data_IF_774896476295
#
_entry.id   IF_774896476295
#
_cell.length_a   1.000
_cell.length_b   1.000
_cell.length_c   1.000
_cell.angle_alpha   90.00
_cell.angle_beta   90.00
_cell.angle_gamma   90.00
#
_symmetry.space_group_name_H-M   'P 1'
#
loop_
_entity.id
_entity.type
_entity.pdbx_description
1 polymer ?
#
# COMPACT_ATOMS: atom_id res chain seq x y z
N UNK A 1 9.80 3.03 -33.78
CA UNK A 1 9.64 3.82 -32.74
C UNK A 1 10.09 3.13 -31.45
N UNK A 2 10.77 3.55 -30.50
CA UNK A 2 10.66 2.60 -29.26
C UNK A 2 9.84 3.32 -28.65
N UNK A 3 9.53 2.47 -27.54
CA UNK A 3 8.65 2.93 -26.70
C UNK A 3 8.85 4.50 -25.50
N UNK A 4 10.07 4.62 -25.25
CA UNK A 4 10.00 6.24 -24.51
C UNK A 4 9.68 7.02 -25.62
N UNK A 5 10.19 7.17 -26.75
CA UNK A 5 9.91 8.06 -28.50
C UNK A 5 8.33 8.28 -28.12
N UNK A 6 7.26 7.02 -28.11
CA UNK A 6 5.98 7.14 -28.62
C UNK A 6 5.20 7.98 -26.81
N UNK A 7 6.12 7.69 -25.79
CA UNK A 7 5.26 8.20 -24.84
C UNK A 7 5.47 9.61 -24.73
N UNK A 8 6.55 10.30 -25.25
CA UNK A 8 7.12 11.44 -25.36
C UNK A 8 5.95 12.34 -26.07
N UNK A 9 6.05 11.65 -27.62
CA UNK A 9 4.60 11.73 -28.64
C UNK A 9 3.10 11.94 -28.39
N UNK A 10 2.88 11.27 -27.01
CA UNK A 10 2.04 10.93 -26.83
C UNK A 10 1.12 12.01 -25.84
N UNK A 11 2.24 12.60 -25.09
CA UNK A 11 2.06 13.50 -24.50
C UNK A 11 1.68 14.85 -25.13
N UNK A 12 2.76 14.90 -26.14
CA UNK A 12 2.68 15.97 -27.15
C UNK A 12 1.07 15.95 -27.89
N UNK A 13 0.71 14.50 -28.15
CA UNK A 13 -0.54 14.93 -28.70
C UNK A 13 -1.84 15.15 -27.63
N UNK A 14 -1.71 14.33 -26.64
CA UNK A 14 -2.45 14.80 -25.35
C UNK A 14 -2.75 16.53 -24.82
N UNK A 15 -1.80 17.00 -25.02
CA UNK A 15 -1.08 18.42 -24.83
C UNK A 15 -1.68 19.49 -26.51
N UNK A 16 -2.16 19.00 -27.08
CA UNK A 16 -2.78 19.49 -28.66
C UNK A 16 -1.39 20.00 -29.34
N UNK A 17 -0.26 19.94 -28.90
CA UNK A 17 0.69 20.62 -29.67
C UNK A 17 1.49 19.45 -31.02
N UNK A 18 0.73 18.83 -31.60
CA UNK A 18 0.92 17.37 -31.90
C UNK A 18 0.95 18.01 -33.93
N UNK A 19 2.03 17.83 -34.57
CA UNK A 19 1.93 18.08 -36.07
C UNK A 19 1.35 16.79 -36.82
N UNK A 20 0.76 16.67 -37.91
CA UNK A 20 -0.11 15.64 -38.88
C UNK A 20 0.82 14.72 -38.86
N UNK A 21 2.11 14.43 -39.11
CA UNK A 21 3.16 13.79 -39.63
C UNK A 21 3.45 13.07 -38.21
N UNK A 22 3.64 13.15 -37.04
CA UNK A 22 3.46 12.88 -35.47
C UNK A 22 2.37 12.16 -35.37
N UNK A 23 1.12 12.94 -36.01
CA UNK A 23 -0.32 12.37 -35.53
C UNK A 23 0.05 10.70 -36.57
N UNK A 24 0.30 10.52 -37.43
CA UNK A 24 0.50 9.57 -38.45
C UNK A 24 1.15 8.23 -37.84
N UNK A 25 2.41 8.65 -37.01
CA UNK A 25 3.33 8.08 -36.44
C UNK A 25 2.70 7.38 -35.42
N UNK A 26 2.13 7.79 -34.62
CA UNK A 26 1.27 7.33 -33.15
C UNK A 26 0.22 6.62 -34.35
N UNK A 27 -0.48 6.75 -34.94
CA UNK A 27 -1.59 5.77 -35.56
C UNK A 27 -0.79 4.46 -35.59
N UNK A 28 0.18 4.67 -36.64
CA UNK A 28 0.41 3.59 -37.07
C UNK A 28 1.63 3.00 -36.36
N UNK A 29 2.10 3.23 -35.10
CA UNK A 29 2.34 2.79 -33.90
C UNK A 29 1.82 1.78 -33.36
N UNK A 30 0.64 2.31 -33.12
CA UNK A 30 -1.35 2.14 -32.45
C UNK A 30 -1.43 0.67 -33.65
N UNK A 31 -1.57 0.85 -34.51
CA UNK A 31 -2.04 -0.32 -35.39
C UNK A 31 -1.06 -1.45 -35.23
N UNK A 32 0.13 -1.23 -35.27
CA UNK A 32 1.34 -1.97 -35.21
C UNK A 32 1.64 -2.82 -33.91
N UNK A 33 1.41 -1.99 -32.94
CA UNK A 33 1.74 -2.24 -31.43
C UNK A 33 -0.30 -2.86 -31.17
N UNK A 34 -1.26 -3.13 -31.64
CA UNK A 34 -2.08 -3.68 -30.89
C UNK A 34 -2.65 -4.38 -31.82
N UNK A 35 -1.67 -4.87 -32.93
CA UNK A 35 -1.94 -5.62 -34.09
C UNK A 35 -3.01 -7.07 -33.86
N UNK A 36 -2.54 -7.57 -32.59
CA UNK A 36 -3.34 -9.18 -32.59
C UNK A 36 -4.55 -9.11 -31.44
N UNK A 37 -5.45 -8.62 -31.33
CA UNK A 37 -6.31 -8.45 -30.62
C UNK A 37 -7.96 -7.59 -29.84
N UNK A 38 -8.52 -7.45 -31.66
CA UNK A 38 -9.68 -7.04 -30.98
C UNK A 38 -10.78 -7.43 -31.04
N UNK A 39 -10.61 -7.78 -29.57
CA UNK A 39 -12.61 -8.25 -28.95
C UNK A 39 -12.87 -6.92 -28.52
N UNK A 40 -13.61 -6.69 -30.17
CA UNK A 40 -14.87 -5.93 -30.44
C UNK A 40 -15.46 -5.39 -29.17
N UNK A 41 -14.68 -4.06 -28.78
CA UNK A 41 -16.04 -3.53 -27.60
C UNK A 41 -16.99 -3.33 -27.88
N UNK A 42 -17.95 -4.43 -26.73
CA UNK A 42 -19.49 -3.95 -27.09
C UNK A 42 -19.79 -3.14 -27.10
N UNK A 43 -20.89 -2.20 -27.63
CA UNK A 43 -21.40 -1.16 -27.83
C UNK A 43 -21.89 -0.50 -26.14
N UNK A 44 -22.00 -1.74 -25.40
CA UNK A 44 -22.06 -1.49 -23.44
C UNK A 44 -20.89 -1.26 -22.88
N UNK A 45 -19.89 -1.66 -23.26
CA UNK A 45 -18.56 -1.38 -22.66
C UNK A 45 -17.77 0.27 -23.06
N UNK A 46 -18.35 0.46 -24.21
CA UNK A 46 -18.09 1.96 -24.82
C UNK A 46 -18.69 2.42 -24.51
N UNK A 47 -19.90 2.79 -23.73
CA UNK A 47 -20.86 3.57 -22.78
C UNK A 47 -20.51 3.41 -21.61
N UNK A 48 -19.75 2.28 -20.73
CA UNK A 48 -19.31 2.26 -19.39
C UNK A 48 -17.88 2.90 -19.51
N UNK A 49 -17.14 3.12 -20.73
CA UNK A 49 -15.81 3.79 -20.45
C UNK A 49 -16.13 5.42 -20.81
N UNK A 50 -16.99 5.69 -21.92
CA UNK A 50 -17.24 6.85 -21.88
C UNK A 50 -17.73 6.97 -20.32
N UNK A 51 -18.53 7.03 -20.45
CA UNK A 51 -19.15 7.53 -19.10
C UNK A 51 -18.28 7.28 -17.87
N UNK A 52 -17.18 6.93 -17.63
CA UNK A 52 -16.30 7.08 -16.82
C UNK A 52 -15.01 8.00 -17.51
N UNK A 53 -14.74 8.33 -18.30
CA UNK A 53 -14.35 9.29 -19.16
C UNK A 53 -14.76 10.95 -19.02
N UNK A 54 -16.14 10.83 -19.30
CA UNK A 54 -17.03 12.27 -19.17
C UNK A 54 -16.96 12.29 -17.34
N UNK A 55 -17.45 11.66 -16.77
CA UNK A 55 -17.15 11.35 -15.16
C UNK A 55 -15.34 12.23 -14.67
N UNK A 56 -14.77 11.78 -15.11
CA UNK A 56 -13.45 12.26 -14.42
C UNK A 56 -12.93 13.91 -15.66
N UNK A 57 -13.62 14.39 -16.75
CA UNK A 57 -13.45 15.11 -17.25
C UNK A 57 -14.08 16.59 -16.62
N UNK A 58 -15.44 16.04 -16.31
CA UNK A 58 -16.27 17.04 -15.25
C UNK A 58 -16.28 17.48 -14.26
N UNK A 59 -14.90 16.44 -13.40
CA UNK A 59 -14.54 16.84 -12.32
C UNK A 59 -13.21 17.74 -12.55
N UNK A 60 -12.57 17.40 -13.67
CA UNK A 60 -11.05 17.95 -13.76
C UNK A 60 -11.18 19.74 -14.93
N UNK A 61 -12.22 19.43 -15.36
CA UNK A 61 -12.36 20.57 -16.52
C UNK A 61 -13.08 21.58 -15.97
N UNK A 62 -13.92 21.40 -15.15
CA UNK A 62 -14.15 22.97 -14.22
C UNK A 62 -13.01 23.39 -13.11
N UNK A 63 -12.29 24.11 -13.80
CA UNK A 63 -11.79 25.17 -13.52
C UNK A 63 -12.42 26.62 -12.18
N UNK A 64 -12.10 26.18 -10.90
CA UNK A 64 -12.36 27.42 -9.96
C UNK A 64 -12.55 28.36 -10.98
N UNK A 65 -14.29 28.95 -10.84
CA UNK A 65 -14.43 30.11 -11.25
C UNK A 65 -14.26 30.75 -10.11
N UNK A 66 -13.91 32.03 -9.76
CA UNK A 66 -13.86 33.11 -8.79
C UNK A 66 -15.41 33.74 -8.53
N UNK A 67 -16.24 32.93 -7.75
CA UNK A 67 -17.11 33.42 -7.35
C UNK A 67 -17.50 34.77 -7.14
N UNK A 68 -17.78 35.73 -8.41
CA UNK A 68 -17.97 36.89 -8.11
C UNK A 68 -19.71 37.08 -8.82
N UNK A 69 -20.28 37.66 -6.56
CA UNK A 69 -21.89 37.43 -6.86
C UNK A 69 -21.87 39.29 -6.99
N UNK A 70 -22.67 39.43 -8.13
CA UNK A 70 -23.35 40.58 -8.01
C UNK A 70 -24.14 40.68 -7.53
N UNK A 71 -24.25 41.20 -6.21
CA UNK A 71 -25.24 41.58 -5.12
C UNK A 71 -26.32 42.95 -6.00
N UNK A 72 -27.34 42.21 -6.09
CA UNK A 72 -28.45 42.99 -6.04
C UNK A 72 -28.90 44.34 -5.17
N UNK A 73 -29.17 45.58 -5.59
CA UNK A 73 -29.46 46.95 -4.82
C UNK A 73 -29.98 46.89 -3.85
N UNK A 74 -31.44 45.40 -4.20
CA UNK A 74 -32.49 45.40 -2.93
C UNK A 74 -31.84 44.57 -1.92
N UNK A 75 -30.54 44.10 -2.00
CA UNK A 75 -29.93 43.47 -0.86
C UNK A 75 -29.08 44.46 0.33
N UNK A 76 -28.68 45.58 -0.76
CA UNK A 76 -28.26 46.61 0.61
C UNK A 76 -29.55 47.44 1.36
N UNK A 77 -30.18 47.78 1.21
CA UNK A 77 -31.57 47.98 1.76
C UNK A 77 -31.85 47.22 3.19
N UNK A 78 -31.88 46.04 2.92
CA UNK A 78 -32.27 45.01 3.95
C UNK A 78 -30.69 45.43 4.83
N UNK A 79 -30.16 45.33 4.25
CA UNK A 79 -28.80 45.08 5.41
C UNK A 79 -29.07 46.46 6.29
N UNK A 80 -29.17 47.79 6.10
CA UNK A 80 -29.18 48.73 6.73
C UNK A 80 -30.40 48.93 7.68
N UNK A 81 -31.73 47.82 7.40
CA UNK A 81 -32.39 47.99 8.62
C UNK A 81 -31.80 46.77 9.31
N UNK A 82 -31.45 45.79 9.40
CA UNK A 82 -30.42 44.88 10.31
C UNK A 82 -29.81 45.66 11.21
N UNK A 83 -28.91 46.30 10.13
CA UNK A 83 -27.74 46.74 11.47
C UNK A 83 -28.47 48.28 12.27
N UNK A 84 -29.41 48.38 11.96
CA UNK A 84 -30.16 49.85 13.05
C UNK A 84 -30.92 49.13 13.88
N UNK A 85 -30.97 48.15 13.88
CA UNK A 85 -32.23 47.01 15.07
C UNK A 85 -31.38 46.27 15.67
N UNK A 86 -30.19 46.18 15.06
CA UNK A 86 -29.20 45.43 15.94
C UNK A 86 -28.33 46.20 16.89
N UNK A 87 -28.11 47.42 16.41
CA UNK A 87 -27.57 48.62 17.33
C UNK A 87 -28.49 49.10 18.12
N UNK A 88 -29.83 49.26 17.98
CA UNK A 88 -30.54 49.20 19.10
C UNK A 88 -30.53 48.79 20.30
N UNK A 89 -30.73 46.77 19.81
CA UNK A 89 -30.66 45.93 20.46
C UNK A 89 -29.42 45.52 21.70
N UNK A 90 -28.01 46.43 21.15
CA UNK A 90 -27.02 46.59 21.87
C UNK A 90 -26.55 47.48 22.78
N UNK A 91 -27.78 48.73 22.96
CA UNK A 91 -27.70 49.90 23.87
C UNK A 91 -28.44 49.64 24.71
N UNK A 92 -29.32 48.82 24.80
CA UNK A 92 -29.92 48.47 26.14
C UNK A 92 -29.13 47.49 27.20
N UNK A 93 -28.92 47.87 28.53
CA UNK A 93 -28.27 47.32 29.41
C UNK A 93 -28.69 46.42 30.18
N UNK A 94 -28.80 45.18 29.80
CA UNK A 94 -28.70 43.74 30.13
C UNK A 94 -29.05 42.42 28.95
N UNK A 95 -28.40 42.81 27.69
CA UNK A 95 -28.50 41.98 26.46
C UNK A 95 -26.68 40.89 26.73
N UNK A 96 -25.97 41.90 26.95
CA UNK A 96 -24.86 41.10 27.24
C UNK A 96 -24.45 40.03 28.32
N UNK A 97 -24.94 40.22 29.17
CA UNK A 97 -25.22 39.51 30.55
C UNK A 97 -26.50 37.75 29.94
N UNK A 98 -26.88 37.83 29.01
CA UNK A 98 -28.07 36.79 28.46
C UNK A 98 -27.04 35.99 27.49
N UNK A 99 -26.11 36.50 26.59
CA UNK A 99 -25.72 36.20 25.85
C UNK A 99 -24.79 35.62 26.22
N UNK A 100 -23.54 35.70 27.13
CA UNK A 100 -22.13 34.92 27.62
C UNK A 100 -22.76 33.67 28.58
N UNK A 101 -24.11 33.29 28.41
CA UNK A 101 -24.37 31.77 29.77
C UNK A 101 -24.87 30.77 28.59
N UNK A 102 -24.32 30.85 27.37
CA UNK A 102 -25.04 29.84 26.51
C UNK A 102 -23.82 28.99 25.25
N UNK A 103 -22.78 29.21 25.71
CA UNK A 103 -21.21 29.02 24.96
C UNK A 103 -20.69 28.24 26.33
N UNK A 104 -21.15 26.87 26.71
CA UNK A 104 -20.63 25.48 27.52
C UNK A 104 -21.94 24.67 27.43
N UNK A 105 -22.23 24.19 25.98
CA UNK A 105 -22.71 23.00 26.11
C UNK A 105 -23.07 22.76 24.88
N UNK A 106 -21.75 22.58 23.90
CA UNK A 106 -21.47 21.37 22.64
C UNK A 106 -20.04 20.76 22.65
N UNK A 107 -20.08 20.45 23.61
CA UNK A 107 -18.83 18.68 23.61
C UNK A 107 -19.50 17.64 25.28
N UNK A 108 -20.68 17.09 24.32
CA UNK A 108 -20.88 15.82 24.93
C UNK A 108 -22.03 15.51 24.19
N UNK A 109 -21.95 14.22 23.50
CA UNK A 109 -23.31 14.01 22.46
C UNK A 109 -22.46 13.29 21.11
N UNK A 110 -21.46 12.98 20.80
CA UNK A 110 -21.39 11.46 20.47
C UNK A 110 -22.04 10.73 21.30
N UNK A 111 -22.69 9.44 21.15
CA UNK A 111 -22.60 8.64 22.41
C UNK A 111 -21.81 7.81 22.07
N UNK A 112 -21.02 7.25 22.56
CA UNK A 112 -20.10 6.33 22.92
C UNK A 112 -21.15 5.03 23.09
N UNK A 113 -21.44 4.73 21.62
CA UNK A 113 -21.90 2.94 21.38
C UNK A 113 -20.45 2.82 22.64
N UNK A 114 -20.69 2.07 23.72
CA UNK A 114 -19.94 1.08 24.68
C UNK A 114 -19.64 -0.33 23.73
N UNK A 115 -18.62 0.04 22.36
CA UNK A 115 -17.97 -0.85 21.74
C UNK A 115 -17.43 -1.74 22.81
N UNK A 116 -18.22 -2.42 22.91
CA UNK A 116 -17.98 -4.04 23.72
C UNK A 116 -16.43 -4.37 23.17
N UNK A 117 -15.69 -4.13 23.97
CA UNK A 117 -14.18 -4.52 23.55
C UNK A 117 -13.95 -6.09 23.92
N UNK A 118 -13.67 -6.75 23.20
CA UNK A 118 -13.30 -8.27 23.85
C UNK A 118 -11.72 -8.20 24.17
N UNK A 119 -11.80 -8.92 24.86
CA UNK A 119 -9.48 -8.81 25.23
C UNK A 119 -9.32 -10.18 25.46
N UNK A 120 -8.51 -11.13 24.51
CA UNK A 120 -7.97 -12.31 24.91
C UNK A 120 -6.88 -12.31 25.10
N UNK A 121 -6.60 -13.25 26.08
CA UNK A 121 -4.67 -13.33 26.42
C UNK A 121 -4.68 -14.93 26.19
N UNK A 122 -3.39 -15.08 26.19
CA UNK A 122 -2.60 -16.18 25.77
C UNK A 122 -1.97 -16.76 27.07
N UNK A 123 -2.41 -16.98 28.34
CA UNK A 123 -1.33 -17.21 29.63
C UNK A 123 -1.09 -18.94 29.27
N UNK A 124 -1.29 -19.91 28.35
CA UNK A 124 -0.48 -21.04 28.10
C UNK A 124 0.18 -20.99 27.32
N UNK A 125 1.34 -22.38 27.22
CA UNK A 125 2.01 -22.60 26.48
C UNK A 125 2.20 -23.15 25.18
N UNK A 126 0.87 -23.00 24.66
CA UNK A 126 0.77 -23.26 23.05
C UNK A 126 0.34 -21.77 22.24
N UNK A 127 -0.04 -21.33 21.37
CA UNK A 127 -0.88 -20.93 20.21
C UNK A 127 -2.04 -21.35 20.40
N UNK A 128 -2.62 -20.11 20.77
CA UNK A 128 -4.42 -20.04 20.83
C UNK A 128 -4.92 -19.32 19.71
N UNK A 129 -5.67 -19.62 18.81
CA UNK A 129 -6.27 -19.62 17.65
C UNK A 129 -7.75 -18.40 17.94
N UNK A 130 -8.18 -17.51 17.35
CA UNK A 130 -9.26 -16.55 17.61
C UNK A 130 -9.43 -16.07 16.20
N UNK A 131 -11.17 -16.27 16.15
CA UNK A 131 -11.99 -16.22 14.73
C UNK A 131 -12.55 -14.63 15.12
N UNK A 132 -12.26 -13.92 14.31
CA UNK A 132 -12.27 -12.52 14.41
C UNK A 132 -14.11 -12.48 13.40
N UNK A 133 -14.79 -11.69 13.42
CA UNK A 133 -16.15 -11.36 12.74
C UNK A 133 -16.37 -11.53 11.33
N UNK A 134 -14.98 -11.08 10.80
CA UNK A 134 -14.81 -10.91 9.53
C UNK A 134 -14.23 -12.31 8.67
N UNK A 135 -14.06 -12.78 9.58
CA UNK A 135 -13.34 -14.02 9.19
C UNK A 135 -11.93 -14.39 9.06
N UNK A 136 -11.38 -13.52 9.16
CA UNK A 136 -9.40 -13.13 10.24
C UNK A 136 -9.37 -14.05 10.92
N UNK A 137 -8.80 -14.68 10.62
CA UNK A 137 -7.89 -15.58 11.57
C UNK A 137 -6.88 -15.22 12.80
N UNK A 138 -6.66 -15.23 13.74
CA UNK A 138 -6.05 -14.79 14.38
C UNK A 138 -4.76 -15.56 15.00
N UNK A 139 -3.68 -16.05 15.10
CA UNK A 139 -2.77 -17.28 15.97
C UNK A 139 -2.12 -16.52 16.54
N UNK A 140 -2.66 -16.47 18.10
CA UNK A 140 -2.03 -15.94 19.28
C UNK A 140 -1.03 -16.56 19.47
N UNK A 141 0.31 -16.25 19.95
CA UNK A 141 1.15 -16.77 20.84
C UNK A 141 1.31 -16.75 22.06
N UNK A 142 1.77 -17.49 22.94
CA UNK A 142 1.87 -17.27 24.69
C UNK A 142 2.50 -16.13 24.89
N UNK A 143 2.12 -15.91 25.96
CA UNK A 143 2.40 -14.33 26.42
C UNK A 143 1.98 -13.02 25.84
N UNK A 144 1.00 -13.22 25.09
CA UNK A 144 0.01 -12.30 24.18
C UNK A 144 -0.96 -11.95 24.71
N UNK A 145 -1.79 -11.00 24.43
CA UNK A 145 -3.04 -10.67 23.92
C UNK A 145 -3.53 -9.53 22.91
N UNK A 146 -4.76 -9.88 22.63
CA UNK A 146 -5.46 -9.53 21.49
C UNK A 146 -6.65 -8.91 22.06
N UNK A 147 -7.05 -7.12 21.76
CA UNK A 147 -7.76 -6.44 21.97
C UNK A 147 -8.40 -5.96 20.54
N UNK A 148 -10.24 -6.21 20.54
CA UNK A 148 -10.83 -6.38 19.64
C UNK A 148 -12.19 -6.07 19.77
N UNK A 149 -12.91 -4.42 19.00
CA UNK A 149 -14.32 -5.07 19.13
C UNK A 149 -15.34 -5.95 18.92
N UNK A 150 -16.06 -6.07 19.86
CA UNK A 150 -17.34 -7.29 18.92
C UNK A 150 -17.69 -7.26 17.80
N UNK A 151 -18.23 -5.89 17.14
CA UNK A 151 -18.58 -5.91 15.98
C UNK A 151 -17.05 -4.75 15.60
N UNK A 152 -16.93 -4.67 14.34
CA UNK A 152 -16.05 -3.96 13.67
C UNK A 152 -16.85 -2.26 13.17
N UNK A 153 -15.91 -1.50 12.62
CA UNK A 153 -17.08 -0.20 11.85
C UNK A 153 -17.13 -0.41 10.67
N UNK A 154 -18.30 0.27 9.74
CA UNK A 154 -18.57 0.26 8.38
C UNK A 154 -17.13 0.36 7.59
N UNK A 155 -16.15 1.30 8.21
CA UNK A 155 -15.14 1.59 7.47
C UNK A 155 -13.74 1.27 7.31
N UNK A 156 -13.98 0.53 8.92
CA UNK A 156 -12.19 -0.23 9.13
C UNK A 156 -12.54 -1.19 10.25
N UNK A 157 -11.48 -1.42 10.23
CA UNK A 157 -11.25 -3.13 11.07
C UNK A 157 -10.23 -2.86 11.77
N UNK A 158 -10.12 -3.01 13.02
CA UNK A 158 -9.13 -2.30 14.16
C UNK A 158 -8.68 -3.36 15.39
N UNK A 159 -7.43 -3.64 15.67
CA UNK A 159 -7.52 -4.24 17.06
C UNK A 159 -5.90 -3.96 17.18
N UNK A 160 -6.16 -4.38 18.53
CA UNK A 160 -5.02 -3.69 19.72
C UNK A 160 -3.68 -5.24 19.82
N UNK A 161 -2.50 -5.10 19.36
CA UNK A 161 -1.94 -6.23 20.02
C UNK A 161 -1.11 -5.88 20.82
N UNK A 162 -0.47 -7.01 21.88
CA UNK A 162 0.17 -6.97 22.52
C UNK A 162 1.16 -8.30 22.80
N UNK A 163 2.61 -8.66 22.52
CA UNK A 163 3.30 -9.85 22.32
C UNK A 163 3.45 -10.15 20.59
N UNK A 164 3.13 -10.89 20.65
CA UNK A 164 2.77 -11.70 19.52
C UNK A 164 1.76 -12.76 18.77
N UNK A 165 1.83 -12.59 17.30
CA UNK A 165 0.36 -13.09 16.83
C UNK A 165 0.82 -13.16 14.60
N UNK A 166 0.01 -13.95 14.83
CA UNK A 166 -0.09 -14.63 13.13
C UNK A 166 -1.02 -13.79 12.86
N UNK A 167 -1.39 -13.17 11.74
CA UNK A 167 -2.61 -12.46 11.16
C UNK A 167 -2.86 -13.58 9.92
N UNK A 168 -3.89 -13.92 9.54
CA UNK A 168 -4.64 -14.30 8.45
C UNK A 168 -5.87 -13.71 7.87
N UNK A 169 -5.87 -12.35 7.27
CA UNK A 169 -6.69 -11.03 7.23
C UNK A 169 -7.08 -11.35 6.21
N UNK A 170 -8.86 -11.54 6.68
CA UNK A 170 -9.66 -11.64 5.05
C UNK A 170 -9.28 -10.45 4.28
N UNK A 171 -9.73 -10.67 2.93
CA UNK A 171 -9.27 -9.64 1.49
C UNK A 171 -10.93 -8.96 1.65
N UNK A 172 -10.85 -7.55 1.76
CA UNK A 172 -11.34 -6.64 2.19
C UNK A 172 -11.45 -5.43 2.02
N UNK A 173 -11.28 -5.15 0.33
CA UNK A 173 -10.26 -3.61 -0.09
C UNK A 173 -11.45 -2.20 0.51
N UNK A 174 -12.43 -2.47 0.77
CA UNK A 174 -13.25 -1.75 1.37
C UNK A 174 -13.00 -1.07 2.82
N UNK A 175 -12.80 -2.04 3.43
CA UNK A 175 -12.45 -2.01 5.01
C UNK A 175 -11.19 -1.97 5.54
N UNK A 176 -10.41 -1.88 5.82
CA UNK A 176 -8.62 -1.69 6.08
C UNK A 176 -9.18 -2.24 7.27
N UNK A 177 -8.12 -3.14 7.36
CA UNK A 177 -7.54 -3.90 8.99
C UNK A 177 -6.29 -3.15 9.28
N UNK A 178 -6.47 -2.52 10.56
CA UNK A 178 -5.26 -2.20 11.24
C UNK A 178 -4.95 -3.08 12.23
N UNK A 179 -3.61 -3.08 12.51
CA UNK A 179 -3.14 -3.59 14.14
C UNK A 179 -2.69 -2.35 14.07
N UNK A 180 -2.55 -2.42 15.98
CA UNK A 180 -2.18 -0.99 17.01
C UNK A 180 -0.92 -1.91 18.10
N UNK A 181 0.31 -1.99 17.33
CA UNK A 181 0.82 -2.33 18.55
C UNK A 181 1.99 -0.89 18.76
N UNK A 182 1.81 -0.18 20.14
CA UNK A 182 1.97 0.74 20.97
C UNK A 182 2.10 1.71 19.90
N UNK A 183 3.54 1.63 19.34
CA UNK A 183 3.48 2.90 18.45
C UNK A 183 4.13 2.85 16.74
N UNK A 184 3.49 1.35 16.40
CA UNK A 184 3.05 1.23 14.99
C UNK A 184 1.79 1.10 14.71
N UNK A 185 1.27 1.25 13.86
CA UNK A 185 0.48 1.28 13.33
C UNK A 185 0.99 -0.01 11.57
N UNK A 186 0.07 -0.84 11.67
CA UNK A 186 0.14 -1.78 10.56
C UNK A 186 -0.91 -2.46 9.98
N UNK A 187 -1.37 -1.63 8.69
CA UNK A 187 -2.23 -1.18 7.78
C UNK A 187 -2.52 -2.46 6.95
N UNK A 188 -3.40 -3.52 6.44
CA UNK A 188 -3.53 -4.61 5.40
C UNK A 188 -5.01 -4.21 5.11
N UNK A 189 -4.66 -5.24 3.55
CA UNK A 189 -6.33 -5.05 3.00
C UNK A 189 -6.55 -6.59 2.77
N UNK A 190 -5.58 -7.31 3.06
CA UNK A 190 -6.23 -8.96 3.04
C UNK A 190 -4.41 -9.71 2.53
N UNK A 191 -4.53 -10.19 3.57
CA UNK A 191 -2.84 -10.37 4.18
C UNK A 191 -2.29 -11.47 4.97
N UNK A 192 -1.80 -12.29 4.51
CA UNK A 192 -1.28 -13.47 6.14
C UNK A 192 0.57 -12.76 6.72
N UNK A 193 0.40 -12.35 7.61
CA UNK A 193 1.70 -11.50 8.30
C UNK A 193 1.80 -12.00 9.79
N UNK A 194 3.08 -12.00 10.44
CA UNK A 194 3.33 -11.66 11.50
C UNK A 194 3.85 -10.40 12.29
N UNK A 195 3.07 -10.43 13.71
CA UNK A 195 3.75 -8.87 14.29
C UNK A 195 4.13 -9.50 15.66
N UNK A 196 5.34 -9.07 15.90
CA UNK A 196 6.02 -9.21 17.47
C UNK A 196 5.90 -8.15 17.54
N UNK A 197 5.41 -7.56 19.16
CA UNK A 197 5.67 -6.60 20.22
C UNK A 197 5.11 -6.81 21.42
N UNK A 198 6.35 -7.27 21.80
CA UNK A 198 6.48 -7.29 23.42
C UNK A 198 6.71 -5.80 24.40
N UNK A 199 5.92 -5.64 25.20
CA UNK A 199 6.36 -4.31 25.77
C UNK A 199 7.32 -4.18 26.41
N UNK A 200 8.02 -4.91 26.88
CA UNK A 200 9.34 -5.03 27.40
C UNK A 200 10.56 -5.22 26.49
N UNK A 201 10.39 -5.66 25.19
CA UNK A 201 10.85 -5.63 24.10
C UNK A 201 11.43 -4.03 23.47
N UNK A 202 12.66 -4.26 23.10
CA UNK A 202 12.83 -2.94 22.11
C UNK A 202 12.66 -2.66 20.77
N UNK A 203 12.51 -3.63 20.19
CA UNK A 203 11.93 -3.48 18.79
C UNK A 203 10.55 -3.86 18.35
N UNK A 204 10.11 -3.50 17.13
CA UNK A 204 8.84 -3.96 17.07
C UNK A 204 9.00 -4.42 15.70
N UNK A 205 8.37 -6.05 14.97
CA UNK A 205 8.54 -6.44 13.72
C UNK A 205 7.40 -7.03 13.15
N UNK A 206 7.58 -7.09 12.34
CA UNK A 206 6.55 -7.17 11.56
C UNK A 206 7.11 -8.00 9.72
N UNK A 207 6.55 -9.19 10.08
CA UNK A 207 6.73 -10.10 8.83
C UNK A 207 5.73 -10.23 8.16
N UNK A 208 6.21 -10.00 6.65
CA UNK A 208 5.17 -10.50 5.68
C UNK A 208 4.68 -11.62 4.47
N UNK A 209 3.84 -13.07 4.93
CA UNK A 209 4.33 -13.84 4.35
C UNK A 209 3.12 -13.84 2.82
N UNK A 210 2.08 -13.41 2.95
CA UNK A 210 1.32 -12.87 1.81
C UNK A 210 0.41 -11.55 1.15
N UNK A 211 0.32 -10.94 0.25
CA UNK A 211 -0.15 -9.80 0.18
C UNK A 211 0.74 -8.56 0.38
N UNK A 212 0.35 -7.76 0.94
CA UNK A 212 0.97 -6.32 0.86
C UNK A 212 0.94 -5.21 2.79
N UNK A 213 1.79 -5.24 2.93
CA UNK A 213 1.58 -4.74 4.57
C UNK A 213 2.06 -2.87 4.37
N UNK A 214 1.45 -2.04 5.14
CA UNK A 214 1.70 -0.81 5.13
C UNK A 214 1.98 -0.44 6.55
N UNK A 215 3.48 -0.30 6.98
CA UNK A 215 3.97 -0.01 8.57
C UNK A 215 4.05 1.60 8.75
N UNK A 216 3.84 1.82 9.45
CA UNK A 216 3.85 3.43 9.76
C UNK A 216 3.91 4.11 11.50
N UNK A 217 4.30 4.92 11.42
CA UNK A 217 4.32 5.48 13.12
C UNK A 217 3.23 5.88 13.61
N UNK A 218 2.39 5.34 14.77
CA UNK A 218 1.18 5.87 15.57
C UNK A 218 1.65 7.18 15.64
N UNK A 219 1.27 8.16 14.92
CA UNK A 219 1.26 9.58 15.07
C UNK A 219 0.31 10.00 15.00
N UNK A 220 -0.87 10.49 16.10
CA UNK A 220 -2.11 11.32 16.86
C UNK A 220 -2.06 12.17 16.03
N UNK A 221 -1.10 13.17 15.61
CA UNK A 221 -0.94 14.67 15.53
C UNK A 221 -0.77 15.18 14.43
N UNK A 222 -0.72 14.12 13.00
CA UNK A 222 -0.51 14.55 11.64
C UNK A 222 -0.78 13.73 10.55
N UNK A 223 -2.41 13.51 10.46
CA UNK A 223 -3.65 12.33 9.66
C UNK A 223 -2.60 12.51 8.15
N UNK A 224 -2.27 13.61 7.86
CA UNK A 224 -1.52 13.86 6.52
C UNK A 224 -0.40 13.82 6.08
N UNK A 225 0.46 12.70 6.50
CA UNK A 225 2.27 12.97 6.18
C UNK A 225 2.26 11.32 7.10
N UNK A 226 1.38 10.12 6.88
CA UNK A 226 1.67 8.61 6.78
C UNK A 226 3.30 8.49 5.98
N UNK A 227 3.98 8.66 6.46
CA UNK A 227 5.21 8.18 5.56
C UNK A 227 5.58 6.67 6.02
N UNK A 228 4.76 5.82 5.61
CA UNK A 228 5.30 4.52 5.72
C UNK A 228 5.96 3.73 4.53
N UNK A 229 6.08 2.48 5.44
CA UNK A 229 6.92 1.93 4.70
C UNK A 229 5.84 0.49 3.97
N UNK A 230 6.00 0.12 2.88
CA UNK A 230 5.33 -0.88 2.35
C UNK A 230 5.89 -2.21 2.11
N UNK A 231 5.56 -3.11 2.92
CA UNK A 231 6.29 -4.73 2.82
C UNK A 231 5.82 -5.26 1.66
N UNK A 232 6.41 -6.22 0.99
CA UNK A 232 6.11 -6.96 0.27
C UNK A 232 6.44 -8.63 0.88
N UNK A 233 5.93 -9.80 0.16
CA UNK A 233 6.44 -11.06 0.79
C UNK A 233 7.58 -11.47 1.07
N UNK A 234 7.84 -12.09 2.02
CA UNK A 234 9.14 -12.51 2.20
C UNK A 234 9.98 -11.07 2.87
N UNK A 235 9.20 -9.56 2.80
CA UNK A 235 9.97 -8.96 3.65
C UNK A 235 9.56 -8.37 5.10
N UNK A 236 10.58 -8.10 5.86
CA UNK A 236 10.29 -7.56 7.38
C UNK A 236 10.29 -6.03 7.39
N UNK A 237 9.87 -5.49 8.39
CA UNK A 237 10.85 -4.32 9.28
C UNK A 237 10.81 -4.47 10.67
N UNK A 238 11.68 -4.06 10.99
CA UNK A 238 12.03 -4.06 12.31
C UNK A 238 12.47 -2.30 12.51
N UNK A 239 11.24 -2.14 13.85
CA UNK A 239 11.18 -0.67 14.67
C UNK A 239 11.83 -0.67 15.85
N UNK A 240 13.17 0.17 15.47
CA UNK A 240 13.98 0.32 16.87
C UNK A 240 13.21 1.17 17.51
N UNK A 241 12.67 0.80 18.88
CA UNK A 241 11.89 1.80 19.93
C UNK A 241 12.78 2.89 20.40
N UNK A 242 14.05 3.17 20.30
CA UNK A 242 15.24 3.94 20.95
C UNK A 242 15.53 4.97 19.92
N UNK A 243 15.65 4.11 18.76
CA UNK A 243 15.75 5.52 17.18
C UNK A 243 14.97 6.19 16.83
N UNK A 244 13.74 5.40 17.26
CA UNK A 244 12.66 5.58 16.12
C UNK A 244 12.68 5.25 14.99
N UNK A 245 13.64 4.15 14.08
CA UNK A 245 14.11 3.62 13.22
C UNK A 245 13.51 2.20 12.89
N UNK A 246 12.67 2.75 11.32
CA UNK A 246 12.44 1.35 10.73
C UNK A 246 12.86 1.02 9.72
N UNK A 247 13.59 -0.17 9.47
CA UNK A 247 14.58 -0.73 8.73
C UNK A 247 13.92 -1.66 8.73
N UNK A 248 13.74 -2.03 6.91
CA UNK A 248 12.84 -3.02 6.05
C UNK A 248 14.18 -3.98 5.57
N UNK A 249 13.89 -5.33 6.11
CA UNK A 249 14.86 -6.56 5.23
C UNK A 249 14.18 -7.03 4.76
N UNK A 250 14.77 -8.12 3.96
CA UNK A 250 14.57 -9.72 3.60
C UNK A 250 14.50 -10.58 4.87
N UNK A 251 13.67 -11.85 4.77
CA UNK A 251 13.62 -12.45 6.00
C UNK A 251 14.42 -13.58 5.78
N UNK A 252 15.37 -13.82 6.95
CA UNK A 252 16.26 -14.97 6.85
C UNK A 252 15.95 -16.25 5.92
N UNK A 253 14.99 -16.98 5.59
CA UNK A 253 15.03 -17.78 4.67
C UNK A 253 13.58 -17.70 3.70
N UNK A 254 13.19 -16.75 2.99
CA UNK A 254 12.19 -16.19 1.68
C UNK A 254 11.75 -17.86 1.43
N UNK A 255 10.24 -17.69 1.47
CA UNK A 255 9.28 -18.99 0.58
C UNK A 255 9.19 -18.23 -0.49
N UNK A 256 9.17 -19.92 -1.23
CA UNK A 256 8.66 -19.20 -2.53
C UNK A 256 6.70 -18.68 -2.78
N UNK A 257 6.70 -18.07 -3.32
CA UNK A 257 5.83 -17.41 -3.67
C UNK A 257 4.92 -18.03 -4.64
N UNK A 258 3.19 -17.61 -4.12
CA UNK A 258 2.11 -18.12 -5.27
C UNK A 258 2.77 -19.66 -5.77
N UNK A 259 2.85 -20.70 -4.70
CA UNK A 259 2.82 -21.70 -5.33
C UNK A 259 1.47 -22.99 -4.72
N UNK A 260 0.41 -22.85 -5.78
CA UNK A 260 -0.53 -23.82 -5.28
C UNK A 260 0.15 -24.84 -5.45
N UNK A 261 0.32 -25.66 -4.52
CA UNK A 261 0.32 -26.98 -4.48
C UNK A 261 1.62 -28.02 -5.32
N UNK A 262 2.09 -27.45 -6.65
CA UNK A 262 2.72 -27.63 -7.67
C UNK A 262 4.16 -27.68 -7.27
N UNK A 263 5.13 -28.34 -6.54
CA UNK A 263 6.66 -28.09 -6.36
C UNK A 263 7.16 -27.40 -7.58
N UNK A 264 7.53 -26.35 -7.49
CA UNK A 264 8.36 -25.08 -8.33
C UNK A 264 9.95 -25.98 -9.29
N UNK A 265 9.35 -26.67 -10.38
CA UNK A 265 10.59 -27.38 -10.97
C UNK A 265 11.25 -26.37 -11.42
N UNK A 266 12.85 -25.93 -11.53
CA UNK A 266 13.60 -25.40 -11.38
C UNK A 266 14.42 -25.63 -12.15
N UNK A 267 14.40 -26.58 -12.94
CA UNK A 267 15.53 -27.07 -14.33
C UNK A 267 16.11 -26.45 -14.89
N UNK A 268 16.87 -26.35 -15.23
CA UNK A 268 17.69 -24.90 -16.37
C UNK A 268 18.82 -25.95 -17.55
N UNK A 269 18.44 -26.27 -18.82
CA UNK A 269 19.38 -26.83 -19.71
C UNK A 269 19.75 -25.38 -20.59
N UNK A 270 20.79 -24.99 -20.49
CA UNK A 270 21.70 -23.92 -21.48
C UNK A 270 20.83 -22.88 -21.49
N UNK A 271 20.15 -22.65 -20.27
CA UNK A 271 19.95 -21.55 -20.20
C UNK A 271 20.02 -19.73 -20.09
N UNK A 272 19.88 -18.61 -20.29
CA UNK A 272 20.80 -17.35 -19.99
C UNK A 272 20.60 -17.10 -18.47
N UNK A 273 21.74 -16.39 -17.97
CA UNK A 273 21.14 -16.15 -16.59
C UNK A 273 20.18 -14.90 -16.48
N UNK A 274 19.83 -14.02 -17.11
CA UNK A 274 19.05 -13.01 -16.93
C UNK A 274 17.49 -13.82 -16.64
N UNK A 275 17.57 -15.22 -17.72
CA UNK A 275 16.20 -16.05 -17.75
C UNK A 275 16.42 -17.02 -16.19
N UNK A 276 17.27 -17.74 -15.76
CA UNK A 276 17.25 -18.16 -14.32
C UNK A 276 17.10 -16.96 -13.18
N UNK A 277 17.80 -15.53 -13.62
CA UNK A 277 17.54 -14.81 -12.52
C UNK A 277 15.77 -14.11 -12.32
N UNK A 278 15.58 -14.11 -13.10
CA UNK A 278 14.04 -13.65 -13.52
C UNK A 278 13.05 -14.75 -13.33
N UNK A 279 13.18 -15.88 -13.23
CA UNK A 279 12.04 -16.96 -12.53
C UNK A 279 12.75 -16.95 -11.45
N UNK A 280 13.56 -17.08 -10.44
CA UNK A 280 14.07 -16.71 -9.20
C UNK A 280 13.24 -15.29 -8.74
N UNK A 281 13.45 -14.55 -9.23
CA UNK A 281 12.80 -13.59 -9.21
C UNK A 281 11.45 -13.44 -8.58
N UNK A 282 10.43 -13.88 -9.80
CA UNK A 282 9.23 -14.08 -9.44
C UNK A 282 9.01 -15.29 -8.50
N UNK A 283 9.85 -16.65 -8.54
CA UNK A 283 9.24 -17.77 -7.74
C UNK A 283 9.81 -17.04 -6.23
N UNK A 284 10.11 -15.69 -5.79
CA UNK A 284 10.21 -15.63 -4.59
C UNK A 284 10.14 -14.24 -4.14
N UNK A 285 9.65 -13.54 -5.27
CA UNK A 285 9.17 -12.18 -5.52
C UNK A 285 10.18 -11.39 -4.51
N UNK A 286 11.72 -11.47 -5.08
CA UNK A 286 12.56 -11.08 -4.59
C UNK A 286 13.16 -9.71 -5.90
N UNK A 287 14.19 -8.76 -5.16
CA UNK A 287 14.76 -8.26 -6.02
C UNK A 287 16.36 -8.33 -6.75
N UNK A 288 17.06 -8.73 -7.68
CA UNK A 288 18.11 -9.07 -7.66
C UNK A 288 18.75 -8.08 -9.15
N UNK A 289 19.30 -7.62 -9.04
CA UNK A 289 20.28 -6.82 -9.79
C UNK A 289 21.46 -6.91 -10.23
N UNK A 290 22.28 -7.10 -11.13
CA UNK A 290 23.38 -7.94 -12.16
C UNK A 290 23.87 -6.30 -12.61
N UNK A 291 25.16 -5.97 -11.16
CA UNK A 291 26.17 -5.21 -11.71
C UNK A 291 26.39 -4.60 -13.29
N UNK A 292 27.00 -5.84 -13.90
CA UNK A 292 27.80 -5.91 -15.08
C UNK A 292 26.71 -6.67 -16.05
N UNK A 293 26.22 -5.58 -17.50
CA UNK A 293 25.55 -6.58 -18.03
C UNK A 293 26.00 -7.70 -19.18
N UNK A 294 27.42 -7.95 -18.95
CA UNK A 294 28.05 -9.08 -19.29
C UNK A 294 27.79 -10.37 -18.69
N UNK A 295 27.27 -10.36 -17.62
CA UNK A 295 26.71 -11.56 -17.11
C UNK A 295 25.38 -12.18 -17.59
N UNK A 296 24.29 -11.20 -17.87
CA UNK A 296 23.13 -12.00 -18.37
C UNK A 296 22.95 -13.04 -19.24
N UNK A 297 24.27 -12.58 -20.61
CA UNK A 297 24.24 -13.52 -21.73
C UNK A 297 25.03 -15.02 -21.00
N UNK A 298 25.66 -15.38 -19.72
CA UNK A 298 26.13 -16.67 -19.68
C UNK A 298 25.46 -17.64 -19.23
N UNK A 299 25.80 -18.56 -19.83
CA UNK A 299 25.13 -19.68 -19.79
C UNK A 299 24.91 -20.62 -17.89
N UNK A 300 23.79 -21.22 -17.55
CA UNK A 300 23.83 -21.63 -16.86
C UNK A 300 22.89 -23.26 -16.81
N UNK A 301 23.07 -24.09 -16.53
CA UNK A 301 22.61 -25.64 -16.88
C UNK A 301 22.86 -26.29 -15.20
N UNK A 302 21.63 -26.50 -14.58
CA UNK A 302 21.43 -27.48 -13.20
C UNK A 302 20.24 -27.25 -13.13
N UNK A 303 19.69 -28.37 -11.71
CA UNK A 303 18.61 -28.35 -11.44
C UNK A 303 18.87 -26.99 -9.78
N UNK A 304 17.86 -26.89 -9.69
CA UNK A 304 17.70 -25.36 -8.54
C UNK A 304 16.57 -26.12 -7.55
N UNK A 305 15.70 -27.40 -8.01
CA UNK A 305 14.69 -27.67 -7.75
C UNK A 305 14.39 -27.64 -6.05
N UNK A 306 13.62 -27.16 -5.20
CA UNK A 306 13.32 -27.18 -3.80
C UNK A 306 14.85 -27.15 -3.22
N UNK A 307 15.80 -26.40 -3.57
CA UNK A 307 16.64 -25.32 -2.75
C UNK A 307 16.39 -24.31 -2.16
N UNK A 308 16.61 -23.99 -1.02
CA UNK A 308 16.51 -22.67 -0.59
C UNK A 308 17.14 -21.33 -1.19
N UNK A 309 16.77 -20.77 -1.08
CA UNK A 309 17.17 -19.19 -2.11
C UNK A 309 18.50 -18.87 -2.21
N UNK A 310 19.15 -18.65 -1.09
CA UNK A 310 20.52 -18.09 -0.43
C UNK A 310 21.27 -19.46 -1.16
N UNK A 311 20.75 -20.51 -1.07
CA UNK A 311 21.83 -21.62 -1.82
C UNK A 311 21.76 -21.85 -3.51
N UNK A 312 20.43 -21.74 -4.37
CA UNK A 312 20.15 -21.25 -5.28
C UNK A 312 21.27 -20.15 -5.93
N UNK A 313 21.47 -18.98 -5.05
CA UNK A 313 22.26 -17.98 -5.64
C UNK A 313 23.85 -18.31 -5.80
N UNK A 314 23.83 -18.87 -5.11
CA UNK A 314 25.41 -19.52 -4.21
C UNK A 314 25.78 -20.33 -5.34
N UNK A 315 25.22 -21.58 -6.74
CA UNK A 315 25.23 -22.04 -7.09
C UNK A 315 25.43 -21.68 -8.43
N UNK A 316 24.49 -20.75 -8.67
CA UNK A 316 24.43 -19.63 -10.09
C UNK A 316 25.79 -18.58 -10.28
N UNK A 317 25.89 -18.28 -8.52
CA UNK A 317 26.70 -17.02 -9.14
C UNK A 317 28.48 -18.18 -8.72
N UNK A 318 28.46 -19.30 -8.86
CA UNK A 318 29.74 -19.89 -8.48
C UNK A 318 29.97 -20.44 -10.33
N UNK A 319 28.81 -20.98 -10.97
CA UNK A 319 29.31 -21.64 -12.04
C UNK A 319 29.74 -20.28 -13.18
N UNK A 320 29.16 -19.15 -12.76
CA UNK A 320 29.59 -18.12 -13.97
C UNK A 320 30.83 -17.00 -13.43
N UNK A 321 31.46 -17.19 -12.14
CA UNK A 321 32.38 -16.88 -11.58
C UNK A 321 32.31 -15.53 -10.69
N UNK A 322 30.83 -15.54 -10.63
CA UNK A 322 30.15 -14.34 -9.80
C UNK A 322 30.38 -14.42 -8.35
N UNK A 323 29.82 -13.34 -7.37
CA UNK A 323 29.18 -13.40 -5.93
C UNK A 323 28.12 -12.77 -6.03
N UNK A 324 26.98 -12.52 -5.00
CA UNK A 324 26.22 -11.71 -4.30
C UNK A 324 26.19 -11.12 -2.54
N UNK A 325 25.41 -9.87 -3.34
CA UNK A 325 25.52 -9.53 -2.07
C UNK A 325 23.86 -9.09 -1.52
N UNK A 326 23.56 -9.02 -0.32
CA UNK A 326 22.09 -8.44 -0.39
C UNK A 326 22.58 -7.30 0.50
N UNK A 327 21.38 -6.12 -0.04
CA UNK A 327 21.19 -5.07 0.48
C UNK A 327 20.20 -4.27 0.92
N UNK A 328 19.74 -4.52 2.29
CA UNK A 328 18.49 -4.11 2.47
C UNK A 328 17.39 -5.25 2.16
N UNK A 329 16.59 -5.29 0.92
CA UNK A 329 15.67 -6.56 0.19
C UNK A 329 16.51 -6.33 -0.89
N UNK A 330 17.74 -6.09 -1.13
CA UNK A 330 17.73 -6.24 -3.28
C UNK A 330 19.31 -7.08 -3.21
N UNK A 331 19.04 -8.09 -3.90
CA UNK A 331 20.59 -8.75 -4.22
C UNK A 331 20.72 -8.37 -5.28
N UNK A 332 22.53 -7.77 -5.03
CA UNK A 332 23.30 -7.42 -6.18
C UNK A 332 24.15 -8.41 -6.34
N UNK A 333 24.36 -8.61 -8.19
CA UNK A 333 25.13 -9.75 -8.13
C UNK A 333 26.02 -9.17 -8.86
N UNK A 334 27.98 -9.84 -8.91
CA UNK A 334 28.66 -8.57 -9.46
C UNK A 334 29.58 -10.00 -9.64
N UNK A 335 31.13 -9.53 -10.81
CA UNK A 335 31.77 -10.76 -11.13
C UNK A 335 32.52 -10.22 -12.36
N UNK A 336 33.45 -11.60 -12.65
CA UNK A 336 33.83 -11.16 -13.81
C UNK A 336 33.33 -12.05 -15.09
N UNK A 337 32.30 -12.39 -14.66
CA UNK A 337 31.32 -13.32 -15.43
C UNK A 337 32.20 -14.74 -16.49
N UNK A 338 31.56 -15.38 -16.90
CA UNK A 338 31.62 -16.35 -17.61
C UNK A 338 32.88 -16.05 -18.78
N UNK A 339 34.03 -16.98 -19.25
CA UNK A 339 34.98 -16.14 -19.94
C UNK A 339 34.39 -16.83 -21.73
N UNK A 340 34.09 -16.00 -22.36
CA UNK A 340 33.42 -16.00 -23.88
C UNK A 340 34.55 -17.01 -24.52
#
# INVERSE_FOLDING_TARGET
MNQHDFDILLQKYLAGDCDPEEERQILEWSENAFGHGTAAITATEQKIVERRIWKRIRTSALGKKPFLVSIGWQWLAVAATVVLVCGAALLMPGFFSQFNRNVSSNAAGSELALKDFIKVSNKGGQPKNVSLEDGTLVKLTPESSLKYPRHFDTNKRQVELEGEAFFDVQKDSTRPFFVYTGELVTQVLGTSFNVKSYTNAKTIEVKVVTGRVSVYENEQKAPHNRNGVILKPNQQITFDKESKKLVPELVEEPALQDVQDKKLEMVFEDATLQEVLSVIQKAFGVEIVVEKSTLNDCIFTGDLTGLPLHTQLRFICKSVNASYELRGTTFFIKGDGCKK
#
